data_IF_363535133092
#
_entry.id   IF_363535133092
#
_cell.length_a   1.000
_cell.length_b   1.000
_cell.length_c   1.000
_cell.angle_alpha   90.00
_cell.angle_beta   90.00
_cell.angle_gamma   90.00
#
_symmetry.space_group_name_H-M   'P 1'
#
loop_
_entity.id
_entity.type
_entity.pdbx_description
1 polymer ?
#
# COMPACT_ATOMS: atom_id res chain seq x y z
N UNK A 1 29.27 35.70 -5.62
CA UNK A 1 29.85 34.51 -4.79
C UNK A 1 28.79 34.32 -3.54
N UNK A 2 28.57 33.17 -3.42
CA UNK A 2 27.64 32.13 -1.96
C UNK A 2 26.14 32.00 -2.31
N UNK A 3 25.55 30.73 -2.81
CA UNK A 3 24.65 30.37 -2.07
C UNK A 3 22.93 29.71 -2.07
N UNK A 4 23.26 30.41 -3.51
CA UNK A 4 22.12 29.40 -4.43
C UNK A 4 22.45 28.12 -4.96
N UNK A 5 23.45 27.43 -5.07
CA UNK A 5 23.92 26.25 -5.32
C UNK A 5 24.49 25.02 -5.07
N UNK A 6 23.79 24.74 -3.64
CA UNK A 6 23.82 23.14 -2.48
C UNK A 6 22.46 22.87 -2.39
N UNK A 7 21.56 23.12 -2.89
CA UNK A 7 20.59 21.67 -3.38
C UNK A 7 21.32 21.09 -4.28
N UNK A 8 22.12 19.84 -4.46
CA UNK A 8 22.39 19.76 -4.93
C UNK A 8 20.86 18.20 -4.69
N UNK A 9 19.97 18.47 -5.69
CA UNK A 9 19.15 16.90 -5.61
C UNK A 9 20.06 15.96 -5.85
N UNK A 10 20.33 15.41 -4.83
CA UNK A 10 21.51 13.77 -4.87
C UNK A 10 19.73 12.99 -5.66
N UNK A 11 20.44 12.76 -7.09
CA UNK A 11 19.53 11.84 -7.57
C UNK A 11 20.12 10.71 -7.10
N UNK A 12 19.54 10.00 -5.93
CA UNK A 12 19.71 8.65 -5.48
C UNK A 12 19.21 7.85 -6.99
N UNK A 13 20.07 6.95 -7.22
CA UNK A 13 20.23 6.04 -8.34
C UNK A 13 18.80 5.60 -8.23
N UNK A 14 17.75 5.61 -8.62
CA UNK A 14 16.11 5.25 -8.93
C UNK A 14 16.69 3.46 -8.55
N UNK A 15 15.59 3.49 -6.90
CA UNK A 15 15.61 2.24 -6.52
C UNK A 15 15.17 0.69 -6.97
N UNK A 16 15.86 0.01 -7.81
CA UNK A 16 14.83 -1.32 -8.08
C UNK A 16 14.19 -2.30 -7.62
N UNK A 17 12.88 -1.52 -7.05
CA UNK A 17 12.00 -2.57 -6.69
C UNK A 17 11.77 -4.25 -7.19
N UNK A 18 12.32 -4.17 -8.45
CA UNK A 18 12.34 -5.58 -8.70
C UNK A 18 13.20 -6.48 -8.19
N UNK A 19 14.28 -5.77 -7.79
CA UNK A 19 15.13 -6.75 -7.31
C UNK A 19 15.50 -7.10 -5.54
N UNK A 20 14.56 -6.29 -4.87
CA UNK A 20 13.91 -6.91 -3.93
C UNK A 20 13.22 -8.35 -3.31
N UNK A 21 13.48 -9.28 -2.69
CA UNK A 21 12.42 -10.12 -1.92
C UNK A 21 11.35 -9.72 -1.64
N UNK A 22 10.91 -10.86 -1.96
CA UNK A 22 9.23 -10.62 -1.88
C UNK A 22 8.36 -10.39 -0.42
N UNK A 23 9.48 -10.73 0.04
CA UNK A 23 8.98 -10.41 1.84
C UNK A 23 9.37 -9.33 1.94
N UNK A 24 10.47 -8.64 1.48
CA UNK A 24 10.80 -7.16 1.92
C UNK A 24 9.81 -6.00 1.20
N UNK A 25 9.07 -6.99 -0.19
CA UNK A 25 8.45 -6.07 -0.58
C UNK A 25 6.85 -5.92 -0.10
N UNK A 26 6.76 -7.67 0.60
CA UNK A 26 5.31 -7.19 1.60
C UNK A 26 5.58 -6.78 2.42
N UNK A 27 6.32 -6.40 3.32
CA UNK A 27 6.62 -6.02 4.55
C UNK A 27 6.29 -3.88 4.17
N UNK A 28 7.11 -3.68 3.14
CA UNK A 28 6.83 -2.33 2.48
C UNK A 28 5.33 -2.08 2.46
N UNK A 29 4.78 -2.96 1.16
CA UNK A 29 3.17 -2.80 1.41
C UNK A 29 2.14 -2.68 2.64
N UNK A 30 2.75 -3.47 3.53
CA UNK A 30 1.69 -3.40 4.78
C UNK A 30 1.77 -2.18 5.49
N UNK A 31 2.98 -1.21 5.22
CA UNK A 31 3.36 -0.19 5.59
C UNK A 31 2.41 1.15 5.43
N UNK A 32 1.79 0.67 3.68
CA UNK A 32 0.84 1.74 3.52
C UNK A 32 -0.24 1.76 3.57
N UNK A 33 -1.15 0.43 3.95
CA UNK A 33 -2.42 0.36 4.52
C UNK A 33 -2.96 -0.33 3.30
N UNK A 34 -4.54 -1.01 3.82
CA UNK A 34 -5.27 -1.66 2.68
C UNK A 34 -5.86 -0.36 2.15
N UNK A 35 -5.90 1.10 2.39
CA UNK A 35 -6.84 1.45 0.91
C UNK A 35 -5.97 1.84 0.12
N UNK A 36 -4.57 1.95 -0.36
CA UNK A 36 -3.04 2.24 -0.67
C UNK A 36 -2.78 1.01 -1.48
N UNK A 37 -3.03 -0.17 -0.71
CA UNK A 37 -2.56 -1.37 -1.58
C UNK A 37 -3.98 -1.59 -2.40
N UNK A 38 -5.21 -1.46 -2.49
CA UNK A 38 -6.26 -1.57 -3.28
C UNK A 38 -6.48 -0.90 -4.23
N UNK A 39 -6.00 0.35 -4.13
CA UNK A 39 -6.27 1.58 -5.10
C UNK A 39 -4.84 1.69 -6.17
N UNK A 40 -3.68 1.71 -5.62
CA UNK A 40 -2.27 1.90 -6.05
C UNK A 40 -1.55 1.00 -6.38
N UNK A 41 -1.35 0.41 -5.11
CA UNK A 41 0.27 -0.78 -5.12
C UNK A 41 -0.17 -1.87 -5.93
N UNK A 42 -1.53 -2.51 -6.37
CA UNK A 42 -1.40 -3.23 -6.92
C UNK A 42 -1.77 -3.23 -8.43
N UNK A 43 -1.49 -1.99 -8.79
CA UNK A 43 -1.93 -1.63 -10.38
C UNK A 43 -0.53 -0.85 -10.95
N UNK A 44 0.64 -0.85 -9.94
CA UNK A 44 2.07 -0.02 -10.66
C UNK A 44 2.60 -0.80 -11.51
N UNK A 45 2.67 -2.58 -11.34
CA UNK A 45 3.23 -3.48 -11.78
C UNK A 45 2.87 -5.11 -11.26
N UNK A 46 3.54 -5.83 -12.56
CA UNK A 46 2.90 -7.47 -12.48
C UNK A 46 3.37 -8.07 -11.18
N UNK A 47 4.76 -7.29 -10.75
CA UNK A 47 5.33 -8.27 -9.49
C UNK A 47 4.23 -7.26 -8.55
N UNK A 48 4.16 -6.49 -8.16
CA UNK A 48 3.55 -6.06 -6.92
C UNK A 48 1.82 -6.14 -6.59
N UNK A 49 1.19 -6.79 -8.12
CA UNK A 49 -0.33 -6.98 -8.22
C UNK A 49 -0.25 -8.63 -7.63
N UNK A 50 0.99 -9.33 -8.44
CA UNK A 50 1.21 -10.76 -7.35
C UNK A 50 1.12 -10.83 -5.76
N UNK A 51 2.17 -9.50 -5.49
CA UNK A 51 2.60 -9.71 -3.68
C UNK A 51 1.08 -9.34 -3.43
N UNK A 52 0.30 -8.14 -4.24
CA UNK A 52 -1.06 -7.90 -3.33
C UNK A 52 -2.11 -8.81 -3.46
N UNK A 53 -1.59 -10.08 -3.72
CA UNK A 53 -2.86 -11.15 -4.01
C UNK A 53 -2.14 -12.26 -2.75
N UNK A 54 -1.03 -12.21 -2.15
CA UNK A 54 -0.37 -13.17 -1.22
C UNK A 54 -1.24 -12.46 0.03
N UNK A 55 -2.14 -13.68 0.62
CA UNK A 55 -2.70 -14.00 2.09
C UNK A 55 -2.09 -12.97 2.95
N UNK A 56 -0.71 -13.33 2.98
CA UNK A 56 -0.12 -13.18 4.26
C UNK A 56 0.16 -11.31 4.06
N UNK A 57 0.11 -11.42 3.62
CA UNK A 57 -0.71 -9.43 3.41
C UNK A 57 -1.34 -8.75 4.03
N UNK A 58 -2.34 -9.92 3.92
CA UNK A 58 -4.18 -9.02 4.59
C UNK A 58 -4.05 -10.03 6.01
N UNK A 59 -3.40 -10.61 6.63
CA UNK A 59 -3.50 -10.97 8.00
C UNK A 59 -3.20 -9.93 9.21
N UNK A 60 -2.99 -8.71 8.71
CA UNK A 60 -2.47 -7.35 9.34
C UNK A 60 -2.65 -6.12 8.32
N UNK A 61 -4.44 -5.96 8.75
CA UNK A 61 -4.90 -4.46 8.06
C UNK A 61 -4.54 -3.47 8.57
N UNK A 62 -4.31 -1.89 8.25
CA UNK A 62 -4.04 -0.95 8.82
C UNK A 62 -4.77 -0.49 8.39
N UNK A 63 -5.60 0.57 8.67
CA UNK A 63 -7.38 1.14 8.14
C UNK A 63 -6.36 2.66 8.96
N UNK A 64 -5.68 2.84 9.58
CA UNK A 64 -4.99 3.89 9.97
C UNK A 64 -5.37 5.68 9.37
N UNK A 65 -5.47 5.67 7.83
CA UNK A 65 -5.60 6.43 7.05
C UNK A 65 -7.34 7.27 7.60
N UNK A 66 -7.97 6.04 8.12
CA UNK A 66 -9.23 6.48 8.77
C UNK A 66 -9.19 7.86 10.10
N UNK A 67 -8.48 7.24 10.90
CA UNK A 67 -8.05 8.70 12.00
C UNK A 67 -7.63 9.64 11.44
N UNK A 68 -6.59 9.93 10.93
CA UNK A 68 -6.00 11.47 10.14
C UNK A 68 -7.14 12.10 9.50
N UNK A 69 -8.35 11.58 8.92
CA UNK A 69 -8.54 12.37 7.82
C UNK A 69 -9.84 12.85 8.21
N UNK A 70 -11.08 12.00 8.80
CA UNK A 70 -12.49 12.95 8.77
C UNK A 70 -13.05 12.17 10.18
N UNK A 71 -14.46 13.20 10.27
CA UNK A 71 -15.59 12.47 11.46
C UNK A 71 -16.33 11.43 10.47
N UNK A 72 -17.28 10.64 11.29
CA UNK A 72 -17.67 9.46 11.07
C UNK A 72 -19.37 9.97 10.10
N UNK A 73 -19.48 11.58 9.93
CA UNK A 73 -21.32 11.49 9.34
C UNK A 73 -21.14 11.19 7.67
N UNK A 74 -20.22 10.54 6.82
CA UNK A 74 -20.74 10.40 5.17
C UNK A 74 -20.67 8.74 5.39
N UNK A 75 -22.10 8.58 4.72
CA UNK A 75 -22.38 7.34 4.35
C UNK A 75 -21.88 6.62 3.21
N UNK A 76 -21.01 7.43 1.99
CA UNK A 76 -20.66 7.39 0.88
C UNK A 76 -19.37 6.66 1.29
N UNK A 77 -18.74 7.04 2.64
CA UNK A 77 -17.46 6.70 3.02
C UNK A 77 -17.27 4.95 3.58
N UNK A 78 -18.71 4.90 4.59
CA UNK A 78 -18.73 3.72 5.27
C UNK A 78 -19.09 2.71 4.11
N UNK A 79 -19.59 3.13 2.93
CA UNK A 79 -19.95 1.80 1.90
C UNK A 79 -18.64 1.45 1.88
N UNK A 80 -17.71 2.56 0.96
CA UNK A 80 -16.36 2.78 0.66
C UNK A 80 -15.39 1.69 1.38
N UNK A 81 -15.56 1.76 2.71
CA UNK A 81 -15.00 1.33 3.91
C UNK A 81 -15.78 -0.53 3.62
N UNK A 82 -16.02 -0.25 4.36
CA UNK A 82 -17.24 -1.51 3.76
C UNK A 82 -16.17 -2.58 3.10
N UNK A 83 -16.41 -2.01 1.87
CA UNK A 83 -16.01 -3.03 0.66
C UNK A 83 -14.32 -2.73 0.47
N UNK A 84 -13.68 -2.06 0.74
CA UNK A 84 -12.14 -2.38 1.30
C UNK A 84 -11.70 -2.89 2.16
N UNK A 85 -12.77 -3.14 3.93
CA UNK A 85 -12.60 -4.23 4.58
C UNK A 85 -12.94 -5.52 4.00
N UNK A 86 -14.27 -6.18 3.59
CA UNK A 86 -14.54 -6.70 2.76
C UNK A 86 -13.65 -7.61 1.73
N UNK A 87 -12.32 -7.02 0.89
CA UNK A 87 -12.20 -7.21 -0.07
C UNK A 87 -10.37 -7.49 1.11
N UNK A 88 -10.14 -6.67 1.47
CA UNK A 88 -8.70 -7.36 2.73
C UNK A 88 -9.02 -8.81 3.03
N UNK A 89 -10.39 -9.07 4.01
CA UNK A 89 -11.13 -10.22 4.40
C UNK A 89 -10.63 -11.12 3.73
N UNK A 90 -11.31 -11.16 2.09
CA UNK A 90 -11.53 -11.98 1.08
C UNK A 90 -10.03 -12.53 0.76
N UNK A 91 -9.09 -12.06 0.77
CA UNK A 91 -7.54 -11.73 0.46
C UNK A 91 -6.99 -12.62 1.45
N UNK A 92 -7.41 -12.12 2.74
CA UNK A 92 -6.68 -13.01 3.71
C UNK A 92 -7.41 -14.33 3.99
N UNK A 93 -8.15 -14.61 3.22
CA UNK A 93 -8.90 -15.85 3.81
C UNK A 93 -8.84 -16.70 1.93
N UNK A 94 -8.34 -15.99 1.17
CA UNK A 94 -8.22 -16.84 0.18
C UNK A 94 -7.05 -18.18 0.13
N UNK A 95 -7.50 -19.20 -0.01
CA UNK A 95 -6.57 -20.31 0.28
C UNK A 95 -6.11 -20.90 -0.92
N UNK A 96 -6.35 -20.44 -2.39
CA UNK A 96 -5.43 -20.82 -3.72
C UNK A 96 -4.17 -20.19 -3.49
N UNK A 97 -3.50 -21.17 -3.25
CA UNK A 97 -2.00 -21.43 -2.84
C UNK A 97 -2.04 -22.29 -4.75
#
# INVERSE_FOLDING_TARGET
MELASMIRKREAPARNWLELPAEVLLVILQKLGAVEILTTAQNVCSLLYKICKDPFLWRVINFDYWNRVHNFEDWNRLFYWKNVCKRAVDRGCDRST
#
